data_IF_103983717987
#
_entry.id   IF_103983717987
#
_cell.length_a   1.000
_cell.length_b   1.000
_cell.length_c   1.000
_cell.angle_alpha   90.00
_cell.angle_beta   90.00
_cell.angle_gamma   90.00
#
_symmetry.space_group_name_H-M   'P 1'
#
loop_
_entity.id
_entity.type
_entity.pdbx_description
1 polymer ?
#
# COMPACT_ATOMS: atom_id res chain seq x y z
N UNK A 1 -24.31 6.00 -1.16
CA UNK A 1 -26.07 5.30 -0.94
C UNK A 1 -26.88 5.54 -1.89
N UNK A 2 -27.80 4.77 -2.90
CA UNK A 2 -28.48 5.97 -3.77
C UNK A 2 -29.70 5.10 -2.55
N UNK A 3 -31.08 6.37 -2.95
CA UNK A 3 -32.33 5.80 -1.98
C UNK A 3 -33.01 5.43 -3.55
N UNK A 4 -33.89 4.28 -3.87
CA UNK A 4 -34.37 4.22 -4.59
C UNK A 4 -35.71 5.25 -4.66
N UNK A 5 -36.30 6.25 -5.64
CA UNK A 5 -37.05 7.25 -5.73
C UNK A 5 -38.88 6.46 -5.42
N UNK A 6 -38.94 5.02 -6.07
CA UNK A 6 -40.25 4.50 -5.95
C UNK A 6 -40.67 3.42 -5.17
N UNK A 7 -39.74 3.20 -4.25
CA UNK A 7 -39.38 2.18 -3.03
C UNK A 7 -38.65 2.65 -1.67
N UNK A 8 -38.27 3.38 -1.62
CA UNK A 8 -37.28 4.05 -0.51
C UNK A 8 -36.41 3.07 0.40
N UNK A 9 -36.08 2.15 -0.26
CA UNK A 9 -34.93 1.13 -0.20
C UNK A 9 -33.47 2.19 -0.49
N UNK A 10 -32.47 1.79 0.71
CA UNK A 10 -31.45 2.22 0.53
C UNK A 10 -30.57 1.44 -0.24
N UNK A 11 -29.53 1.37 -1.27
CA UNK A 11 -28.59 0.55 -1.76
C UNK A 11 -27.37 0.80 -1.78
N UNK A 12 -26.11 0.41 -2.16
CA UNK A 12 -25.18 0.72 -2.08
C UNK A 12 -24.77 0.26 -3.85
N UNK A 13 -24.76 1.35 -4.33
CA UNK A 13 -24.20 1.23 -6.15
C UNK A 13 -22.71 1.04 -6.31
N UNK A 14 -21.93 0.15 -6.54
CA UNK A 14 -20.71 -0.61 -6.83
C UNK A 14 -20.48 0.92 -7.84
N UNK A 15 -20.12 1.90 -7.83
CA UNK A 15 -19.50 2.76 -8.76
C UNK A 15 -18.15 2.04 -9.35
N UNK A 16 -17.57 1.83 -10.11
CA UNK A 16 -16.41 1.62 -10.67
C UNK A 16 -15.44 2.73 -10.13
N UNK A 17 -14.35 1.97 -9.69
CA UNK A 17 -13.12 2.73 -9.08
C UNK A 17 -12.71 3.59 -10.56
N UNK A 18 -12.45 4.68 -10.26
CA UNK A 18 -12.29 5.54 -11.28
C UNK A 18 -10.24 5.74 -11.64
N UNK A 19 -9.65 4.50 -10.31
CA UNK A 19 -8.27 4.37 -10.33
C UNK A 19 -8.22 3.13 -9.68
N UNK A 20 -7.22 2.35 -10.97
CA UNK A 20 -6.84 1.27 -10.30
C UNK A 20 -6.09 0.99 -9.00
N UNK A 21 -6.11 -0.02 -8.27
CA UNK A 21 -5.48 0.37 -7.08
C UNK A 21 -4.37 -0.21 -7.33
N UNK A 22 -3.45 0.40 -6.19
CA UNK A 22 -1.43 0.55 -6.78
C UNK A 22 -1.85 1.96 -7.66
N UNK A 23 -2.22 2.74 -8.35
CA UNK A 23 -2.14 3.86 -9.22
C UNK A 23 -1.69 5.31 -7.97
N UNK A 24 -1.72 5.33 -7.03
CA UNK A 24 -1.03 5.86 -5.81
C UNK A 24 -2.09 7.16 -5.81
N UNK A 25 -1.55 8.08 -4.63
CA UNK A 25 -3.04 8.91 -4.17
C UNK A 25 -2.83 10.46 -5.20
N UNK A 26 -4.15 10.78 -5.50
CA UNK A 26 -4.05 11.46 -6.66
C UNK A 26 -3.62 13.19 -5.74
N UNK A 27 -3.60 13.33 -4.74
CA UNK A 27 -2.83 14.63 -4.18
C UNK A 27 -1.10 14.38 -3.97
N UNK A 28 -0.75 13.15 -4.30
CA UNK A 28 0.75 12.88 -3.89
C UNK A 28 1.66 13.96 -4.42
N UNK A 29 1.37 14.73 -5.38
CA UNK A 29 2.21 15.49 -5.66
C UNK A 29 2.53 16.90 -4.89
N UNK A 30 1.85 17.24 -3.98
CA UNK A 30 1.31 18.24 -2.57
C UNK A 30 1.97 17.91 -1.76
N UNK A 31 2.51 16.52 -1.52
CA UNK A 31 3.38 15.76 -0.53
C UNK A 31 4.78 16.60 -0.49
N UNK A 32 5.05 17.52 0.10
CA UNK A 32 6.60 18.35 -0.09
C UNK A 32 7.73 17.72 0.85
N UNK A 33 7.50 16.90 2.05
CA UNK A 33 8.11 16.70 3.05
C UNK A 33 7.10 14.69 3.30
N UNK A 34 8.26 13.84 3.42
CA UNK A 34 8.03 12.36 4.02
C UNK A 34 7.80 12.40 5.43
N UNK A 35 6.32 11.86 5.74
CA UNK A 35 6.33 11.67 7.03
C UNK A 35 7.39 10.60 7.59
N UNK A 36 7.38 10.52 9.29
CA UNK A 36 8.13 9.16 9.87
C UNK A 36 7.69 7.94 9.48
N UNK A 37 6.54 7.40 9.00
CA UNK A 37 5.37 6.53 8.77
C UNK A 37 5.80 6.29 7.10
N UNK A 38 6.21 7.06 6.55
CA UNK A 38 6.87 7.00 4.91
C UNK A 38 8.07 6.60 4.96
N UNK A 39 8.72 6.79 5.70
CA UNK A 39 10.49 6.79 5.73
C UNK A 39 10.33 5.09 6.27
N UNK A 40 9.98 4.99 7.66
CA UNK A 40 10.06 3.82 7.85
C UNK A 40 9.29 2.41 6.50
N UNK A 41 8.27 2.72 6.34
CA UNK A 41 7.78 2.11 4.83
C UNK A 41 8.80 1.63 3.57
N UNK A 42 9.65 2.54 3.58
CA UNK A 42 10.69 2.94 2.65
C UNK A 42 11.52 1.57 3.11
N UNK A 43 12.15 1.93 4.32
CA UNK A 43 13.06 1.02 5.14
C UNK A 43 13.16 -0.31 5.06
N UNK A 44 11.52 -0.39 5.46
CA UNK A 44 11.34 -1.85 5.12
C UNK A 44 11.33 -2.60 4.22
N UNK A 45 10.78 -1.76 2.88
CA UNK A 45 11.13 -2.09 1.74
C UNK A 45 12.21 -2.23 1.31
N UNK A 46 13.26 -1.26 1.40
CA UNK A 46 14.37 -1.69 1.37
C UNK A 46 15.26 -2.72 2.06
N UNK A 47 15.08 -3.30 2.67
CA UNK A 47 15.48 -4.17 3.92
C UNK A 47 15.16 -5.79 3.49
N UNK A 48 13.70 -5.32 3.06
CA UNK A 48 13.28 -7.24 3.21
C UNK A 48 13.11 -7.38 1.97
N UNK A 49 12.92 -6.21 1.06
CA UNK A 49 12.31 -6.51 -0.54
C UNK A 49 11.01 -6.52 -0.76
N UNK A 50 10.61 -7.16 -1.88
CA UNK A 50 9.15 -6.79 -2.09
C UNK A 50 8.21 -7.61 -1.34
N UNK A 51 6.77 -6.99 -0.86
CA UNK A 51 5.88 -7.67 -0.39
C UNK A 51 4.79 -7.18 0.00
N UNK A 52 3.39 -8.40 0.33
CA UNK A 52 2.76 -7.28 0.95
C UNK A 52 1.92 -6.59 1.98
N UNK A 53 1.53 -5.63 1.80
CA UNK A 53 0.75 -4.49 2.70
C UNK A 53 0.73 -5.23 4.19
N UNK A 54 0.52 -6.88 4.39
CA UNK A 54 0.13 -7.31 5.59
C UNK A 54 1.74 -7.51 6.05
N UNK A 55 2.64 -7.95 5.50
CA UNK A 55 3.94 -8.06 5.98
C UNK A 55 4.84 -6.96 6.47
N UNK A 56 4.21 -5.71 5.43
CA UNK A 56 4.75 -4.05 6.12
C UNK A 56 4.68 -3.98 7.48
N UNK A 57 3.12 -4.42 7.52
CA UNK A 57 2.27 -3.65 8.45
C UNK A 57 3.06 -4.64 10.01
N UNK A 58 3.32 -6.19 10.08
CA UNK A 58 4.00 -6.93 10.93
C UNK A 58 5.26 -6.27 11.30
N UNK A 59 6.47 -5.74 10.21
CA UNK A 59 7.70 -5.31 10.63
C UNK A 59 7.27 -3.67 11.52
N UNK A 60 6.21 -3.54 10.87
CA UNK A 60 6.18 -2.01 11.67
C UNK A 60 5.90 -2.32 12.97
N UNK A 61 4.40 -3.26 13.25
CA UNK A 61 4.18 -3.60 14.84
C UNK A 61 5.69 -4.02 15.16
N UNK A 62 6.20 -5.21 14.75
CA UNK A 62 7.71 -5.48 15.51
C UNK A 62 8.86 -3.84 15.53
N UNK A 63 8.90 -3.33 14.99
CA UNK A 63 8.92 -2.24 15.64
C UNK A 63 8.71 -1.06 16.55
N UNK A 64 7.48 -1.77 17.06
CA UNK A 64 6.69 -0.84 18.21
C UNK A 64 5.67 -0.09 17.05
N UNK A 65 5.73 0.24 16.19
CA UNK A 65 4.81 1.28 15.26
C UNK A 65 3.51 0.68 15.04
N UNK A 66 2.19 1.09 15.75
CA UNK A 66 1.07 0.69 15.72
C UNK A 66 0.23 1.31 14.68
N UNK A 67 -0.33 0.95 13.12
CA UNK A 67 -1.05 1.40 12.15
C UNK A 67 -2.02 1.16 12.23
N UNK A 68 -3.11 1.48 12.01
CA UNK A 68 -4.35 1.42 11.18
C UNK A 68 -4.22 0.95 9.79
N UNK A 69 -5.23 -0.35 8.93
CA UNK A 69 -5.16 -0.87 8.01
C UNK A 69 -5.17 -0.02 6.97
N UNK A 70 -6.01 1.39 7.41
CA UNK A 70 -6.66 2.78 6.63
C UNK A 70 -4.88 3.40 6.29
N UNK A 71 -4.43 3.68 7.39
CA UNK A 71 -3.42 4.50 7.90
C UNK A 71 -2.41 4.19 6.97
N UNK A 72 -1.93 2.70 6.87
CA UNK A 72 -1.12 1.89 6.29
C UNK A 72 -1.34 2.45 4.88
N UNK A 73 -2.61 1.72 4.53
CA UNK A 73 -2.94 1.99 2.49
C UNK A 73 -2.66 3.34 2.44
N UNK A 74 -3.30 4.42 3.04
CA UNK A 74 -2.73 5.86 2.51
C UNK A 74 -1.49 6.05 2.26
N UNK A 75 -0.83 5.83 3.43
CA UNK A 75 0.55 5.76 2.98
C UNK A 75 1.36 5.31 1.95
N UNK A 76 1.01 3.45 1.73
CA UNK A 76 1.18 3.11 0.77
C UNK A 76 1.01 4.02 -0.73
N UNK A 77 -0.23 4.27 -0.72
CA UNK A 77 -0.67 5.32 -1.96
C UNK A 77 0.07 5.97 -2.28
N UNK A 78 0.49 6.91 -1.00
CA UNK A 78 1.34 8.44 -1.35
C UNK A 78 2.70 8.45 -1.86
N UNK A 79 3.01 7.03 -1.07
CA UNK A 79 4.29 6.86 -1.38
C UNK A 79 4.31 6.29 -3.15
N UNK A 80 3.10 5.38 -3.90
CA UNK A 80 3.03 5.51 -4.72
C UNK A 80 2.81 6.69 -6.00
N UNK A 81 1.73 7.54 -5.80
CA UNK A 81 1.90 8.52 -6.08
C UNK A 81 3.10 9.64 -6.76
N UNK A 82 3.54 9.38 -5.56
CA UNK A 82 5.20 9.96 -5.46
C UNK A 82 6.09 9.02 -6.28
N UNK A 83 5.76 8.35 -6.67
CA UNK A 83 6.92 7.16 -7.82
C UNK A 83 7.93 6.51 -6.98
N UNK A 84 7.82 6.61 -5.68
CA UNK A 84 8.49 5.97 -4.67
C UNK A 84 8.91 4.53 -4.32
N UNK A 85 7.35 4.00 -4.64
CA UNK A 85 7.28 2.81 -4.96
C UNK A 85 5.51 2.16 -5.79
N UNK A 86 6.27 0.98 -5.99
CA UNK A 86 5.23 0.39 -6.89
C UNK A 86 4.92 -0.79 -6.19
N UNK A 87 3.43 -1.09 -7.36
CA UNK A 87 1.79 -2.13 -6.49
C UNK A 87 2.31 -3.10 -8.00
N UNK A 88 2.64 -3.94 -7.51
CA UNK A 88 2.11 -5.11 -8.70
C UNK A 88 1.60 -6.40 -8.02
N UNK A 89 0.39 -6.86 -8.83
CA UNK A 89 -0.87 -7.92 -8.30
C UNK A 89 -0.33 -9.22 -8.79
N UNK A 90 0.12 -9.98 -7.20
CA UNK A 90 0.84 -11.08 -7.51
C UNK A 90 -0.59 -11.87 -7.45
N UNK A 91 -0.49 -13.03 -8.79
CA UNK A 91 -1.55 -14.18 -8.63
C UNK A 91 -1.11 -15.21 -7.73
N UNK A 92 -1.39 -15.32 -6.18
CA UNK A 92 -0.71 -16.48 -5.87
C UNK A 92 -2.08 -17.67 -5.67
N UNK A 93 -2.17 -18.85 -6.11
CA UNK A 93 -2.75 -19.55 -5.51
C UNK A 93 -2.25 -20.46 -4.65
N UNK A 94 -3.24 -19.73 -3.42
CA UNK A 94 -3.03 -20.61 -1.78
C UNK A 94 -3.63 -21.95 -2.39
N UNK A 95 -2.57 -23.06 -2.02
CA UNK A 95 -2.97 -24.49 -2.10
C UNK A 95 -3.28 -24.92 -0.60
N UNK A 96 -4.67 -25.67 -0.24
CA UNK A 96 -5.10 -25.96 0.89
C UNK A 96 -4.91 -27.42 0.54
N UNK A 97 -3.71 -28.39 0.83
CA UNK A 97 -3.40 -29.70 0.50
C UNK A 97 -5.01 -30.93 1.01
N UNK A 98 -5.30 -30.27 2.09
CA UNK A 98 -6.09 -31.20 3.04
C UNK A 98 -8.01 -30.82 2.43
N UNK A 99 -8.37 -29.69 1.66
CA UNK A 99 -9.02 -29.83 1.20
C UNK A 99 -9.00 -29.97 -0.64
N UNK A 100 -8.12 -29.92 -1.05
CA UNK A 100 -7.77 -29.51 -2.44
C UNK A 100 -8.25 -28.42 -2.70
N UNK A 101 -8.52 -27.16 -2.59
CA UNK A 101 -8.59 -25.75 -2.82
C UNK A 101 -8.00 -25.19 -3.34
N UNK A 102 -7.77 -24.96 -4.27
CA UNK A 102 -7.17 -24.04 -5.27
C UNK A 102 -7.79 -22.39 -5.13
N UNK A 103 -7.08 -21.39 -3.96
CA UNK A 103 -7.36 -19.67 -4.00
C UNK A 103 -6.69 -19.01 -5.13
N UNK A 104 -7.04 -18.94 -6.15
CA UNK A 104 -6.78 -17.26 -6.67
C UNK A 104 -6.97 -16.27 -6.05
N UNK A 105 -6.06 -15.95 -5.06
CA UNK A 105 -5.45 -14.55 -4.20
C UNK A 105 -4.64 -13.55 -5.24
N UNK A 106 -5.29 -12.78 -5.73
CA UNK A 106 -4.91 -11.67 -6.12
C UNK A 106 -4.48 -10.47 -5.21
N UNK A 107 -3.25 -10.51 -4.34
CA UNK A 107 -2.69 -10.07 -3.75
C UNK A 107 -1.82 -9.03 -4.07
N UNK A 108 -1.74 -7.52 -3.75
CA UNK A 108 -1.16 -6.63 -4.12
C UNK A 108 0.43 -6.34 -3.27
N UNK A 109 1.56 -6.74 -4.30
CA UNK A 109 2.87 -6.95 -3.44
C UNK A 109 3.32 -5.34 -3.81
N UNK A 110 3.79 -4.61 -2.63
CA UNK A 110 4.52 -3.41 -2.55
C UNK A 110 6.39 -3.56 -3.10
N UNK A 111 6.87 -2.86 -3.87
CA UNK A 111 8.24 -2.72 -3.88
C UNK A 111 8.77 -0.87 -3.68
N UNK A 112 10.22 -1.39 -3.70
CA UNK A 112 10.97 0.02 -3.65
C UNK A 112 11.73 0.53 -5.18
N UNK A 113 11.12 1.87 -5.44
CA UNK A 113 11.22 1.64 -6.95
C UNK A 113 13.09 2.66 -7.26
N UNK A 114 14.01 2.20 -7.86
CA UNK A 114 15.03 3.27 -7.85
C UNK A 114 14.81 4.48 -7.76
N UNK A 115 13.74 5.38 -7.85
CA UNK A 115 13.97 6.72 -7.73
C UNK A 115 13.44 6.88 -5.78
N UNK A 116 12.79 5.49 -5.17
CA UNK A 116 12.80 5.33 -4.11
C UNK A 116 14.23 5.43 -3.11
N UNK A 117 14.59 4.44 -3.74
CA UNK A 117 15.98 4.24 -3.02
C UNK A 117 17.52 5.42 -3.14
N UNK A 118 16.38 6.15 -3.72
CA UNK A 118 17.53 7.53 -4.25
C UNK A 118 17.26 8.46 -3.21
N UNK A 119 16.03 8.47 -2.83
CA UNK A 119 15.47 9.33 -1.72
C UNK A 119 15.47 8.83 -0.30
N UNK A 120 15.31 7.85 -0.31
CA UNK A 120 15.64 6.85 1.04
C UNK A 120 17.40 7.43 1.28
N UNK A 121 18.46 7.29 0.82
CA UNK A 121 19.86 7.20 0.70
C UNK A 121 19.98 8.91 1.03
N UNK A 122 19.21 9.65 0.25
CA UNK A 122 19.53 10.94 0.95
C UNK A 122 18.75 11.69 2.32
N UNK A 123 17.86 11.00 2.60
CA UNK A 123 17.96 11.06 4.15
C UNK A 123 17.99 10.52 4.96
N UNK A 124 18.95 9.49 4.76
CA UNK A 124 19.73 8.75 5.93
C UNK A 124 21.22 8.97 5.78
N UNK A 125 21.34 9.85 4.86
CA UNK A 125 23.11 10.55 4.73
C UNK A 125 22.84 12.15 5.46
N UNK A 126 21.71 12.93 4.50
CA UNK A 126 21.66 14.14 4.90
C UNK A 126 21.05 14.37 6.52
N UNK A 127 20.84 13.47 7.05
CA UNK A 127 20.46 13.54 8.42
C UNK A 127 21.66 13.43 9.96
N UNK A 128 22.76 13.48 9.08
CA UNK A 128 24.48 13.12 10.15
C UNK A 128 24.13 14.78 9.80
N UNK A 129 24.00 15.59 9.91
CA UNK A 129 24.52 17.69 10.53
C UNK A 129 23.69 17.67 11.77
#
# INVERSE_FOLDING_TARGET
MVKCPYCGKTFTVKVPRERRKGMGAHYAHKIRKLSPLHREILKILYEHGAMPKRKIQGYLFEKGIRVSGNSLSGRLSELAGMGLIECEMEEVALWDRDRMMYRFRKTPVWYITMKGRRVLKREVEGGRS
#
